data_IF_135667189160
#
_entry.id   IF_135667189160
#
_cell.length_a   1.000
_cell.length_b   1.000
_cell.length_c   1.000
_cell.angle_alpha   90.00
_cell.angle_beta   90.00
_cell.angle_gamma   90.00
#
_symmetry.space_group_name_H-M   'P 1'
#
loop_
_entity.id
_entity.type
_entity.pdbx_description
1 polymer ?
2 non-polymer ?
3 non-polymer ?
4 water ?
#
# COMPACT_ATOMS: atom_id res chain seq x y z
N UNK A 4 -26.08 8.71 -20.63
CA UNK A 4 -24.85 9.29 -21.26
C UNK A 4 -24.52 8.63 -22.60
N UNK A 5 -23.89 9.41 -23.48
CA UNK A 5 -23.49 8.93 -24.79
C UNK A 5 -22.26 8.05 -24.65
N UNK A 6 -22.09 7.08 -25.55
CA UNK A 6 -20.92 6.22 -25.49
C UNK A 6 -19.69 7.05 -25.85
N UNK A 7 -19.92 8.14 -26.58
CA UNK A 7 -18.84 9.01 -27.04
C UNK A 7 -18.69 10.27 -26.18
N UNK A 8 -17.53 10.93 -26.32
CA UNK A 8 -17.24 12.15 -25.60
C UNK A 8 -16.16 12.92 -26.35
N UNK A 9 -16.32 14.23 -26.49
CA UNK A 9 -15.33 15.03 -27.18
C UNK A 9 -14.07 15.18 -26.32
N UNK A 10 -14.11 14.57 -25.14
CA UNK A 10 -12.94 14.62 -24.26
C UNK A 10 -11.93 13.57 -24.72
N UNK A 11 -12.36 12.67 -25.58
CA UNK A 11 -11.47 11.61 -26.04
C UNK A 11 -10.18 12.08 -26.71
N UNK A 12 -10.16 13.30 -27.21
CA UNK A 12 -8.95 13.81 -27.84
C UNK A 12 -7.84 13.93 -26.80
N UNK A 13 -8.22 14.07 -25.53
CA UNK A 13 -7.24 14.18 -24.45
C UNK A 13 -6.71 12.80 -24.05
N UNK A 14 -7.41 11.75 -24.46
CA UNK A 14 -7.00 10.38 -24.14
C UNK A 14 -6.30 9.70 -25.31
N UNK A 15 -6.58 10.18 -26.53
CA UNK A 15 -6.02 9.55 -27.71
C UNK A 15 -4.71 10.09 -28.25
N UNK A 16 -4.02 10.91 -27.46
CA UNK A 16 -2.74 11.46 -27.86
C UNK A 16 -1.80 10.29 -28.18
N UNK A 17 -1.14 10.33 -29.33
CA UNK A 17 -0.22 9.27 -29.72
C UNK A 17 1.06 9.41 -28.92
N UNK A 18 1.35 8.45 -28.01
CA UNK A 18 2.55 8.54 -27.20
C UNK A 18 3.86 8.59 -28.01
N UNK A 19 3.82 8.10 -29.24
CA UNK A 19 5.02 8.11 -30.06
C UNK A 19 5.41 9.52 -30.50
N UNK A 20 4.53 10.49 -30.31
CA UNK A 20 4.84 11.87 -30.69
C UNK A 20 5.49 12.59 -29.52
N UNK A 21 5.71 11.86 -28.43
CA UNK A 21 6.31 12.42 -27.23
C UNK A 21 7.71 11.89 -26.97
N UNK A 22 8.70 12.78 -27.05
CA UNK A 22 10.09 12.42 -26.81
C UNK A 22 10.21 11.86 -25.40
N UNK A 23 10.95 10.77 -25.25
CA UNK A 23 11.14 10.14 -23.95
C UNK A 23 12.60 10.09 -23.54
N UNK A 24 12.93 10.46 -22.29
CA UNK A 24 11.98 10.90 -21.26
C UNK A 24 11.63 12.38 -21.43
N UNK A 25 10.36 12.75 -21.18
CA UNK A 25 9.92 14.13 -21.32
C UNK A 25 10.71 15.06 -20.41
N UNK A 26 10.96 16.28 -20.87
CA UNK A 26 11.73 17.24 -20.11
C UNK A 26 11.12 17.51 -18.72
N UNK A 27 9.79 17.46 -18.64
CA UNK A 27 9.10 17.72 -17.39
C UNK A 27 9.32 16.60 -16.36
N UNK A 28 9.76 15.43 -16.82
CA UNK A 28 9.99 14.31 -15.92
C UNK A 28 11.34 14.44 -15.23
N UNK A 29 11.34 14.96 -14.01
CA UNK A 29 12.57 15.14 -13.26
C UNK A 29 12.59 14.17 -12.08
N UNK A 30 13.73 14.09 -11.40
CA UNK A 30 13.87 13.17 -10.27
C UNK A 30 13.01 13.55 -9.06
N UNK A 31 12.45 14.76 -9.06
CA UNK A 31 11.60 15.19 -7.96
C UNK A 31 10.22 14.55 -8.12
N UNK A 32 9.96 14.01 -9.30
CA UNK A 32 8.67 13.41 -9.60
C UNK A 32 8.73 11.91 -9.91
N UNK A 33 9.84 11.48 -10.50
CA UNK A 33 9.99 10.10 -10.90
C UNK A 33 11.22 9.41 -10.32
N UNK A 34 11.09 8.10 -10.13
CA UNK A 34 12.16 7.28 -9.59
C UNK A 34 13.01 6.75 -10.73
N UNK A 35 14.22 6.22 -10.43
CA UNK A 35 15.14 5.69 -11.43
C UNK A 35 14.50 4.77 -12.47
N UNK A 36 13.62 3.88 -12.01
CA UNK A 36 12.95 2.92 -12.89
C UNK A 36 12.26 3.59 -14.08
N UNK A 37 11.60 4.72 -13.83
CA UNK A 37 10.90 5.44 -14.88
C UNK A 37 11.80 5.70 -16.09
N UNK A 38 13.02 6.14 -15.82
CA UNK A 38 13.97 6.47 -16.86
C UNK A 38 14.54 5.28 -17.62
N UNK A 39 14.10 4.08 -17.25
CA UNK A 39 14.55 2.88 -17.94
C UNK A 39 13.55 2.41 -18.98
N UNK A 40 12.39 3.06 -19.03
CA UNK A 40 11.39 2.70 -20.03
C UNK A 40 12.00 3.12 -21.37
N UNK A 41 11.72 2.36 -22.43
CA UNK A 41 12.29 2.68 -23.73
C UNK A 41 11.56 3.72 -24.54
N UNK A 42 10.32 4.01 -24.17
CA UNK A 42 9.51 4.98 -24.90
C UNK A 42 8.32 5.41 -24.06
N UNK A 43 7.65 6.47 -24.51
CA UNK A 43 6.48 6.97 -23.81
C UNK A 43 5.38 5.91 -23.87
N UNK A 44 5.29 5.22 -25.00
CA UNK A 44 4.26 4.18 -25.16
C UNK A 44 4.47 3.03 -24.17
N UNK A 45 5.73 2.63 -23.97
CA UNK A 45 6.02 1.53 -23.05
C UNK A 45 5.57 1.90 -21.65
N UNK A 46 5.84 3.15 -21.25
CA UNK A 46 5.45 3.65 -19.94
C UNK A 46 3.93 3.65 -19.82
N UNK A 47 3.24 4.21 -20.81
CA UNK A 47 1.79 4.29 -20.79
C UNK A 47 1.15 2.90 -20.72
N UNK A 48 1.67 1.96 -21.49
CA UNK A 48 1.13 0.60 -21.48
C UNK A 48 1.25 -0.01 -20.10
N UNK A 49 2.37 0.24 -19.43
CA UNK A 49 2.58 -0.30 -18.09
C UNK A 49 1.64 0.37 -17.10
N UNK A 50 1.45 1.68 -17.27
CA UNK A 50 0.56 2.45 -16.41
C UNK A 50 -0.87 1.90 -16.54
N UNK A 51 -1.28 1.62 -17.78
CA UNK A 51 -2.62 1.08 -18.03
C UNK A 51 -2.75 -0.28 -17.35
N UNK A 52 -1.67 -1.05 -17.37
CA UNK A 52 -1.67 -2.37 -16.76
C UNK A 52 -1.87 -2.25 -15.24
N UNK A 53 -1.13 -1.36 -14.60
CA UNK A 53 -1.23 -1.15 -13.17
C UNK A 53 -2.63 -0.67 -12.78
N UNK A 54 -3.09 0.37 -13.47
CA UNK A 54 -4.40 0.94 -13.23
C UNK A 54 -5.53 -0.07 -13.36
N UNK A 55 -5.30 -1.11 -14.16
CA UNK A 55 -6.32 -2.13 -14.38
C UNK A 55 -6.48 -3.14 -13.25
N UNK A 56 -5.47 -3.30 -12.42
CA UNK A 56 -5.58 -4.24 -11.32
C UNK A 56 -6.80 -3.89 -10.48
N UNK A 57 -7.27 -4.83 -9.66
CA UNK A 57 -8.43 -4.56 -8.82
C UNK A 57 -8.06 -3.77 -7.57
N UNK A 58 -8.76 -2.67 -7.36
CA UNK A 58 -8.50 -1.80 -6.21
C UNK A 58 -9.80 -1.29 -5.60
N UNK A 59 -10.08 -1.68 -4.37
CA UNK A 59 -11.29 -1.18 -3.72
C UNK A 59 -10.88 0.17 -3.15
N UNK A 60 -11.83 1.10 -2.97
CA UNK A 60 -11.49 2.42 -2.42
C UNK A 60 -10.61 2.37 -1.17
N UNK A 61 -10.44 1.17 -0.60
CA UNK A 61 -9.63 0.98 0.60
C UNK A 61 -8.18 0.69 0.22
N UNK A 62 -7.94 0.40 -1.05
CA UNK A 62 -6.60 0.08 -1.52
C UNK A 62 -5.89 1.18 -2.30
N UNK A 63 -6.08 2.43 -1.89
CA UNK A 63 -5.41 3.54 -2.57
C UNK A 63 -3.93 3.40 -2.25
N UNK A 64 -3.64 2.97 -1.03
CA UNK A 64 -2.27 2.81 -0.57
C UNK A 64 -1.52 1.80 -1.44
N UNK A 65 -2.16 0.69 -1.77
CA UNK A 65 -1.51 -0.32 -2.59
C UNK A 65 -1.32 0.20 -4.02
N UNK A 66 -2.31 0.92 -4.54
CA UNK A 66 -2.21 1.47 -5.89
C UNK A 66 -0.98 2.37 -5.99
N UNK A 67 -0.87 3.29 -5.05
CA UNK A 67 0.24 4.23 -5.01
C UNK A 67 1.57 3.48 -4.94
N UNK A 68 1.62 2.42 -4.13
CA UNK A 68 2.85 1.66 -4.01
C UNK A 68 3.19 0.97 -5.33
N UNK A 69 2.18 0.39 -5.97
CA UNK A 69 2.39 -0.28 -7.25
C UNK A 69 2.85 0.70 -8.32
N UNK A 70 2.31 1.91 -8.31
CA UNK A 70 2.68 2.93 -9.29
C UNK A 70 4.15 3.30 -9.10
N UNK A 71 4.62 3.14 -7.87
CA UNK A 71 6.01 3.43 -7.53
C UNK A 71 6.93 2.30 -8.00
N UNK A 72 6.58 1.07 -7.62
CA UNK A 72 7.38 -0.10 -7.96
C UNK A 72 7.30 -0.57 -9.41
N UNK A 73 6.18 -0.33 -10.07
CA UNK A 73 6.00 -0.77 -11.46
C UNK A 73 6.30 0.30 -12.50
N UNK A 74 5.85 1.53 -12.25
CA UNK A 74 6.04 2.62 -13.20
C UNK A 74 7.04 3.70 -12.82
N UNK A 75 7.57 3.64 -11.60
CA UNK A 75 8.56 4.63 -11.17
C UNK A 75 8.02 6.02 -10.88
N UNK A 76 6.75 6.12 -10.52
CA UNK A 76 6.16 7.42 -10.18
C UNK A 76 6.29 7.60 -8.66
N UNK A 77 6.83 8.74 -8.21
CA UNK A 77 6.98 8.94 -6.77
C UNK A 77 5.61 8.88 -6.08
N UNK A 78 5.58 8.27 -4.90
CA UNK A 78 4.34 8.07 -4.16
C UNK A 78 3.50 9.31 -3.86
N UNK A 79 4.10 10.35 -3.33
CA UNK A 79 3.31 11.53 -3.04
C UNK A 79 2.87 12.24 -4.32
N UNK A 80 3.53 11.96 -5.43
CA UNK A 80 3.14 12.56 -6.70
C UNK A 80 1.84 11.87 -7.13
N UNK A 81 1.83 10.55 -7.08
CA UNK A 81 0.64 9.78 -7.45
C UNK A 81 -0.54 10.19 -6.56
N UNK A 82 -0.27 10.37 -5.27
CA UNK A 82 -1.31 10.75 -4.33
C UNK A 82 -1.88 12.12 -4.70
N UNK A 83 -0.99 13.06 -5.01
CA UNK A 83 -1.40 14.40 -5.38
C UNK A 83 -2.22 14.38 -6.67
N UNK A 84 -1.81 13.55 -7.62
CA UNK A 84 -2.52 13.43 -8.89
C UNK A 84 -3.91 12.85 -8.65
N UNK A 85 -3.99 11.76 -7.88
CA UNK A 85 -5.28 11.15 -7.59
C UNK A 85 -6.23 12.16 -6.95
N UNK A 86 -5.66 13.05 -6.14
CA UNK A 86 -6.45 14.07 -5.47
C UNK A 86 -7.01 15.11 -6.46
N UNK A 87 -6.20 15.54 -7.42
CA UNK A 87 -6.68 16.53 -8.38
C UNK A 87 -7.63 15.93 -9.40
N UNK A 88 -7.70 14.60 -9.44
CA UNK A 88 -8.59 13.91 -10.37
C UNK A 88 -9.87 13.50 -9.64
N UNK A 89 -10.00 13.90 -8.38
CA UNK A 89 -11.15 13.53 -7.56
C UNK A 89 -11.27 12.02 -7.47
N UNK A 90 -10.12 11.35 -7.50
CA UNK A 90 -10.10 9.90 -7.39
C UNK A 90 -10.53 9.10 -8.61
N UNK A 91 -10.74 9.76 -9.74
CA UNK A 91 -11.16 9.06 -10.96
C UNK A 91 -9.97 8.45 -11.69
N UNK A 92 -9.74 7.16 -11.50
CA UNK A 92 -8.62 6.48 -12.15
C UNK A 92 -8.67 6.53 -13.67
N UNK A 93 -9.88 6.59 -14.21
CA UNK A 93 -10.05 6.64 -15.66
C UNK A 93 -9.30 7.83 -16.28
N UNK A 94 -9.05 8.86 -15.47
CA UNK A 94 -8.37 10.05 -15.95
C UNK A 94 -6.86 10.06 -15.63
N UNK A 95 -6.37 9.00 -15.00
CA UNK A 95 -4.96 8.91 -14.65
C UNK A 95 -4.08 8.92 -15.90
N UNK A 96 -4.40 8.09 -16.90
CA UNK A 96 -3.57 8.09 -18.11
C UNK A 96 -3.61 9.45 -18.81
N UNK A 97 -4.79 10.06 -18.85
CA UNK A 97 -4.96 11.37 -19.48
C UNK A 97 -4.00 12.39 -18.85
N UNK A 98 -3.86 12.32 -17.54
CA UNK A 98 -2.96 13.23 -16.82
C UNK A 98 -1.53 13.16 -17.36
N UNK A 99 -1.00 11.94 -17.46
CA UNK A 99 0.38 11.75 -17.94
C UNK A 99 0.57 12.08 -19.41
N UNK A 100 -0.38 11.69 -20.24
CA UNK A 100 -0.30 11.98 -21.67
C UNK A 100 -0.22 13.48 -21.93
N UNK A 101 -1.06 14.25 -21.25
CA UNK A 101 -1.08 15.70 -21.43
C UNK A 101 0.06 16.41 -20.73
N UNK A 102 0.49 15.86 -19.60
CA UNK A 102 1.62 16.44 -18.89
C UNK A 102 2.86 16.28 -19.77
N UNK A 103 2.98 15.12 -20.40
CA UNK A 103 4.13 14.83 -21.28
C UNK A 103 4.04 15.52 -22.63
N UNK A 104 2.83 15.66 -23.15
CA UNK A 104 2.65 16.31 -24.45
C UNK A 104 3.08 17.77 -24.42
N UNK A 105 2.73 18.48 -23.35
CA UNK A 105 3.06 19.90 -23.25
C UNK A 105 4.09 20.21 -22.18
N UNK A 106 4.59 19.17 -21.51
CA UNK A 106 5.59 19.35 -20.47
C UNK A 106 5.24 20.41 -19.44
N UNK A 107 4.01 20.32 -18.91
CA UNK A 107 3.55 21.24 -17.88
C UNK A 107 2.89 20.37 -16.81
N UNK A 108 3.17 20.69 -15.55
CA UNK A 108 2.67 19.92 -14.41
C UNK A 108 2.00 20.84 -13.42
N UNK A 109 0.67 20.78 -13.30
CA UNK A 109 -0.26 19.90 -14.02
C UNK A 109 -0.74 20.50 -15.34
N UNK A 110 -1.34 19.67 -16.21
CA UNK A 110 -1.85 20.18 -17.49
C UNK A 110 -2.89 21.20 -17.03
N UNK A 111 -2.78 22.46 -17.47
CA UNK A 111 -3.74 23.50 -17.05
C UNK A 111 -5.14 23.57 -17.65
N UNK A 112 -5.35 22.98 -18.82
CA UNK A 112 -6.66 23.07 -19.46
C UNK A 112 -7.23 21.74 -19.92
N UNK A 113 -7.21 20.74 -19.04
CA UNK A 113 -7.71 19.43 -19.40
C UNK A 113 -8.91 19.01 -18.57
N UNK A 114 -10.00 18.61 -19.23
CA UNK A 114 -11.21 18.18 -18.51
C UNK A 114 -10.85 17.04 -17.55
N UNK A 115 -11.34 17.11 -16.32
CA UNK A 115 -11.06 16.06 -15.35
C UNK A 115 -9.85 16.32 -14.47
N UNK A 116 -9.00 17.26 -14.88
CA UNK A 116 -7.80 17.59 -14.10
C UNK A 116 -8.01 18.94 -13.41
N UNK A 117 -8.28 18.88 -12.11
CA UNK A 117 -8.54 20.08 -11.31
C UNK A 117 -7.28 20.80 -10.85
N UNK A 118 -7.10 22.03 -11.34
CA UNK A 118 -5.95 22.83 -10.96
C UNK A 118 -6.27 23.66 -9.72
N UNK A 119 -5.24 24.26 -9.14
CA UNK A 119 -5.42 25.09 -7.94
C UNK A 119 -6.44 26.18 -8.28
N UNK A 120 -6.28 26.78 -9.45
CA UNK A 120 -7.18 27.83 -9.89
C UNK A 120 -8.61 27.34 -10.03
N UNK A 121 -8.79 26.14 -10.57
CA UNK A 121 -10.14 25.58 -10.71
C UNK A 121 -10.79 25.49 -9.34
N UNK A 122 -10.04 24.98 -8.36
CA UNK A 122 -10.56 24.81 -7.01
C UNK A 122 -10.90 26.15 -6.36
N UNK A 123 -10.08 27.16 -6.60
CA UNK A 123 -10.33 28.49 -6.06
C UNK A 123 -11.64 28.99 -6.64
N UNK A 124 -11.82 28.79 -7.94
CA UNK A 124 -13.04 29.20 -8.61
C UNK A 124 -14.25 28.48 -8.02
N UNK A 125 -14.12 27.17 -7.82
CA UNK A 125 -15.22 26.38 -7.27
C UNK A 125 -15.62 26.82 -5.86
N UNK A 126 -14.63 27.24 -5.07
CA UNK A 126 -14.88 27.69 -3.71
C UNK A 126 -15.47 29.10 -3.65
N UNK A 127 -15.46 29.79 -4.78
CA UNK A 127 -15.97 31.15 -4.85
C UNK A 127 -17.42 31.21 -5.31
N UNK A 128 -17.95 32.44 -5.33
CA UNK A 128 -19.30 32.68 -5.80
C UNK A 128 -19.27 33.59 -7.02
N UNK A 129 -18.10 33.68 -7.65
CA UNK A 129 -17.92 34.49 -8.85
C UNK A 129 -18.40 33.62 -10.01
N UNK A 130 -19.61 33.90 -10.49
CA UNK A 130 -20.23 33.13 -11.56
C UNK A 130 -19.49 33.12 -12.90
N UNK A 131 -18.60 34.07 -13.11
CA UNK A 131 -17.85 34.10 -14.36
C UNK A 131 -16.80 32.98 -14.34
N UNK A 132 -16.21 32.75 -13.17
CA UNK A 132 -15.22 31.70 -13.04
C UNK A 132 -15.90 30.33 -12.98
N UNK A 133 -17.09 30.29 -12.39
CA UNK A 133 -17.83 29.03 -12.30
C UNK A 133 -18.31 28.63 -13.71
N UNK A 134 -18.60 29.63 -14.53
CA UNK A 134 -19.06 29.39 -15.90
C UNK A 134 -17.98 28.60 -16.63
N UNK A 135 -16.74 29.06 -16.53
CA UNK A 135 -15.64 28.39 -17.19
C UNK A 135 -15.37 27.00 -16.61
N UNK A 136 -15.57 26.86 -15.30
CA UNK A 136 -15.37 25.57 -14.62
C UNK A 136 -16.28 24.48 -15.17
N UNK A 137 -17.56 24.79 -15.27
CA UNK A 137 -18.53 23.80 -15.75
C UNK A 137 -18.30 23.46 -17.23
N UNK A 138 -17.81 24.44 -17.98
CA UNK A 138 -17.52 24.24 -19.40
C UNK A 138 -16.36 23.22 -19.52
N UNK A 139 -15.39 23.39 -18.64
CA UNK A 139 -14.20 22.54 -18.61
C UNK A 139 -14.43 21.13 -18.08
N UNK A 140 -15.02 21.03 -16.89
CA UNK A 140 -15.23 19.74 -16.23
C UNK A 140 -16.62 19.13 -16.31
N UNK A 141 -17.65 19.97 -16.43
CA UNK A 141 -19.02 19.48 -16.48
C UNK A 141 -19.64 19.59 -15.10
N UNK A 142 -20.96 19.51 -15.03
CA UNK A 142 -21.64 19.64 -13.74
C UNK A 142 -21.43 18.42 -12.84
N UNK A 143 -21.40 17.24 -13.45
CA UNK A 143 -21.19 16.02 -12.68
C UNK A 143 -19.89 16.04 -11.88
N UNK A 144 -18.81 16.45 -12.54
CA UNK A 144 -17.51 16.52 -11.87
C UNK A 144 -17.48 17.62 -10.81
N UNK A 145 -18.19 18.71 -11.07
CA UNK A 145 -18.24 19.81 -10.11
C UNK A 145 -18.92 19.35 -8.82
N UNK A 146 -20.00 18.59 -8.95
CA UNK A 146 -20.72 18.09 -7.79
C UNK A 146 -19.84 17.11 -7.02
N UNK A 147 -19.12 16.26 -7.75
CA UNK A 147 -18.23 15.29 -7.14
C UNK A 147 -17.11 16.04 -6.41
N UNK A 148 -16.65 17.15 -7.00
CA UNK A 148 -15.59 17.94 -6.40
C UNK A 148 -16.09 18.60 -5.11
N UNK A 149 -17.26 19.22 -5.17
CA UNK A 149 -17.87 19.88 -4.02
C UNK A 149 -17.96 18.87 -2.88
N UNK A 150 -18.24 17.63 -3.28
CA UNK A 150 -18.35 16.50 -2.36
C UNK A 150 -16.98 16.35 -1.70
N UNK A 151 -15.96 16.16 -2.54
CA UNK A 151 -14.58 15.99 -2.11
C UNK A 151 -14.14 17.01 -1.06
N UNK A 152 -14.58 18.26 -1.22
CA UNK A 152 -14.23 19.31 -0.28
C UNK A 152 -14.73 19.00 1.12
N UNK A 153 -15.95 18.50 1.20
CA UNK A 153 -16.57 18.15 2.47
C UNK A 153 -15.87 16.99 3.17
N UNK A 154 -14.73 17.31 3.78
CA UNK A 154 -13.90 16.35 4.51
C UNK A 154 -12.50 16.94 4.63
N UNK B 4 -12.58 -2.45 9.51
CA UNK B 4 -13.53 -1.32 9.29
C UNK B 4 -13.79 -0.59 10.61
N UNK B 5 -14.24 -1.35 11.61
CA UNK B 5 -14.51 -0.79 12.92
C UNK B 5 -13.19 -0.29 13.48
N UNK B 6 -13.24 0.63 14.44
CA UNK B 6 -12.03 1.13 15.06
C UNK B 6 -11.45 -0.04 15.83
N UNK B 7 -12.34 -0.88 16.32
CA UNK B 7 -11.97 -2.03 17.12
C UNK B 7 -11.91 -3.37 16.41
N UNK B 8 -11.39 -4.35 17.14
CA UNK B 8 -11.23 -5.72 16.67
C UNK B 8 -11.06 -6.60 17.89
N UNK B 9 -11.76 -7.74 17.93
CA UNK B 9 -11.63 -8.63 19.06
C UNK B 9 -10.30 -9.37 19.03
N UNK B 10 -9.49 -9.12 18.01
CA UNK B 10 -8.18 -9.75 17.92
C UNK B 10 -7.21 -9.03 18.85
N UNK B 11 -7.60 -7.86 19.34
CA UNK B 11 -6.72 -7.09 20.22
C UNK B 11 -6.28 -7.80 21.50
N UNK B 12 -6.99 -8.85 21.90
CA UNK B 12 -6.60 -9.58 23.10
C UNK B 12 -5.28 -10.32 22.86
N UNK B 13 -4.94 -10.55 21.59
CA UNK B 13 -3.70 -11.24 21.27
C UNK B 13 -2.53 -10.25 21.27
N UNK B 14 -2.86 -8.96 21.18
CA UNK B 14 -1.86 -7.90 21.17
C UNK B 14 -1.68 -7.29 22.56
N UNK B 15 -2.67 -7.48 23.42
CA UNK B 15 -2.62 -6.89 24.76
C UNK B 15 -2.13 -7.78 25.88
N UNK B 16 -1.47 -8.88 25.55
CA UNK B 16 -0.92 -9.76 26.58
C UNK B 16 0.08 -8.92 27.38
N UNK B 17 -0.01 -8.97 28.71
CA UNK B 17 0.91 -8.20 29.56
C UNK B 17 2.28 -8.84 29.51
N UNK B 18 3.26 -8.14 28.93
CA UNK B 18 4.62 -8.70 28.85
C UNK B 18 5.21 -9.06 30.21
N UNK B 19 4.74 -8.42 31.28
CA UNK B 19 5.27 -8.72 32.60
C UNK B 19 4.90 -10.13 33.08
N UNK B 20 3.99 -10.79 32.37
CA UNK B 20 3.61 -12.15 32.74
C UNK B 20 4.49 -13.17 32.01
N UNK B 21 5.52 -12.68 31.34
CA UNK B 21 6.43 -13.53 30.58
C UNK B 21 7.85 -13.45 31.13
N UNK B 22 8.38 -14.59 31.59
CA UNK B 22 9.74 -14.63 32.13
C UNK B 22 10.72 -14.33 31.03
N UNK B 23 11.79 -13.59 31.36
CA UNK B 23 12.79 -13.25 30.36
C UNK B 23 14.20 -13.69 30.78
N UNK B 24 14.95 -14.33 29.86
CA UNK B 24 14.48 -14.61 28.50
C UNK B 24 13.60 -15.86 28.48
N UNK B 25 12.60 -15.87 27.58
CA UNK B 25 11.70 -17.03 27.49
C UNK B 25 12.47 -18.29 27.12
N UNK B 26 12.05 -19.43 27.63
CA UNK B 26 12.74 -20.68 27.34
C UNK B 26 12.76 -21.02 25.85
N UNK B 27 11.71 -20.62 25.14
CA UNK B 27 11.60 -20.89 23.70
C UNK B 27 12.62 -20.06 22.91
N UNK B 28 13.11 -18.98 23.52
CA UNK B 28 14.08 -18.10 22.85
C UNK B 28 15.50 -18.64 23.00
N UNK B 29 15.92 -19.43 22.02
CA UNK B 29 17.26 -20.02 22.05
C UNK B 29 18.23 -19.24 21.16
N UNK B 30 19.50 -19.60 21.23
CA UNK B 30 20.51 -18.93 20.42
C UNK B 30 20.37 -19.30 18.95
N UNK B 31 19.53 -20.29 18.65
CA UNK B 31 19.30 -20.67 17.26
C UNK B 31 18.30 -19.70 16.62
N UNK B 32 17.66 -18.89 17.46
CA UNK B 32 16.65 -17.93 17.00
C UNK B 32 16.98 -16.48 17.33
N UNK B 33 17.75 -16.27 18.40
CA UNK B 33 18.07 -14.92 18.85
C UNK B 33 19.57 -14.62 18.97
N UNK B 34 19.89 -13.34 18.83
CA UNK B 34 21.26 -12.85 18.90
C UNK B 34 21.64 -12.42 20.31
N UNK B 35 22.93 -12.24 20.58
CA UNK B 35 23.39 -11.82 21.90
C UNK B 35 22.68 -10.61 22.46
N UNK B 36 22.41 -9.62 21.61
CA UNK B 36 21.73 -8.39 22.04
C UNK B 36 20.40 -8.69 22.74
N UNK B 37 19.64 -9.63 22.17
CA UNK B 37 18.34 -10.03 22.72
C UNK B 37 18.42 -10.39 24.20
N UNK B 38 19.43 -11.18 24.55
CA UNK B 38 19.60 -11.64 25.92
C UNK B 38 20.07 -10.56 26.88
N UNK B 39 20.28 -9.35 26.36
CA UNK B 39 20.69 -8.24 27.20
C UNK B 39 19.52 -7.37 27.63
N UNK B 40 18.34 -7.63 27.07
CA UNK B 40 17.15 -6.87 27.46
C UNK B 40 16.85 -7.25 28.91
N UNK B 41 16.42 -6.29 29.73
CA UNK B 41 16.16 -6.61 31.13
C UNK B 41 14.83 -7.27 31.43
N UNK B 42 13.90 -7.21 30.47
CA UNK B 42 12.57 -7.78 30.68
C UNK B 42 11.86 -7.92 29.34
N UNK B 43 10.78 -8.68 29.33
CA UNK B 43 10.02 -8.87 28.10
C UNK B 43 9.43 -7.54 27.65
N UNK B 44 8.98 -6.73 28.60
CA UNK B 44 8.40 -5.43 28.25
C UNK B 44 9.39 -4.54 27.50
N UNK B 45 10.65 -4.53 27.93
CA UNK B 45 11.64 -3.71 27.26
C UNK B 45 11.90 -4.22 25.84
N UNK B 46 11.88 -5.53 25.66
CA UNK B 46 12.07 -6.11 24.33
C UNK B 46 10.88 -5.75 23.43
N UNK B 47 9.67 -5.91 23.96
CA UNK B 47 8.47 -5.61 23.19
C UNK B 47 8.37 -4.14 22.81
N UNK B 48 8.77 -3.25 23.72
CA UNK B 48 8.70 -1.83 23.42
C UNK B 48 9.63 -1.50 22.25
N UNK B 49 10.82 -2.09 22.24
CA UNK B 49 11.76 -1.83 21.16
C UNK B 49 11.24 -2.45 19.85
N UNK B 50 10.64 -3.63 19.95
CA UNK B 50 10.09 -4.29 18.77
C UNK B 50 9.00 -3.41 18.15
N UNK B 51 8.09 -2.90 18.99
CA UNK B 51 7.03 -2.04 18.51
C UNK B 51 7.64 -0.86 17.77
N UNK B 52 8.69 -0.30 18.36
CA UNK B 52 9.37 0.83 17.77
C UNK B 52 9.83 0.50 16.35
N UNK B 53 10.26 -0.73 16.13
CA UNK B 53 10.72 -1.14 14.81
C UNK B 53 9.61 -1.44 13.80
N UNK B 54 8.66 -2.31 14.16
CA UNK B 54 7.61 -2.68 13.22
C UNK B 54 6.51 -1.66 12.97
N UNK B 55 6.53 -0.56 13.72
CA UNK B 55 5.51 0.48 13.54
C UNK B 55 5.94 1.41 12.41
N UNK B 56 7.16 1.21 11.93
CA UNK B 56 7.71 2.05 10.86
C UNK B 56 7.23 1.85 9.44
N UNK B 57 7.92 2.49 8.51
CA UNK B 57 7.62 2.45 7.07
C UNK B 57 8.53 1.50 6.29
N UNK B 58 7.96 0.41 5.80
CA UNK B 58 8.73 -0.54 5.02
C UNK B 58 7.97 -0.94 3.78
N UNK B 59 8.51 -0.56 2.62
CA UNK B 59 7.89 -0.88 1.35
C UNK B 59 8.25 -2.31 0.96
N UNK B 60 7.58 -2.85 -0.05
CA UNK B 60 7.87 -4.23 -0.48
C UNK B 60 9.34 -4.48 -0.82
N UNK B 61 10.03 -3.45 -1.30
CA UNK B 61 11.43 -3.59 -1.68
C UNK B 61 12.38 -3.41 -0.50
N UNK B 62 11.83 -3.22 0.70
CA UNK B 62 12.65 -2.99 1.87
C UNK B 62 12.71 -4.11 2.91
N UNK B 63 12.51 -5.35 2.48
CA UNK B 63 12.58 -6.47 3.41
C UNK B 63 13.95 -6.52 4.07
N UNK B 64 14.99 -6.18 3.31
CA UNK B 64 16.35 -6.20 3.86
C UNK B 64 16.53 -5.20 4.98
N UNK B 65 16.00 -4.00 4.82
CA UNK B 65 16.13 -2.98 5.87
C UNK B 65 15.42 -3.46 7.13
N UNK B 66 14.24 -4.03 6.95
CA UNK B 66 13.44 -4.53 8.07
C UNK B 66 14.18 -5.59 8.87
N UNK B 67 14.67 -6.61 8.15
CA UNK B 67 15.40 -7.69 8.78
C UNK B 67 16.67 -7.14 9.43
N UNK B 68 17.31 -6.19 8.77
CA UNK B 68 18.51 -5.59 9.33
C UNK B 68 18.18 -4.86 10.64
N UNK B 69 17.09 -4.09 10.63
CA UNK B 69 16.67 -3.34 11.81
C UNK B 69 16.28 -4.26 12.97
N UNK B 70 15.59 -5.36 12.65
CA UNK B 70 15.17 -6.32 13.69
C UNK B 70 16.38 -7.01 14.30
N UNK B 71 17.45 -7.13 13.51
CA UNK B 71 18.68 -7.75 13.98
C UNK B 71 19.43 -6.76 14.89
N UNK B 72 19.61 -5.54 14.40
CA UNK B 72 20.33 -4.49 15.13
C UNK B 72 19.64 -3.95 16.37
N UNK B 73 18.33 -3.78 16.31
CA UNK B 73 17.60 -3.19 17.43
C UNK B 73 17.01 -4.16 18.45
N UNK B 74 16.58 -5.34 17.99
CA UNK B 74 15.97 -6.31 18.89
C UNK B 74 16.68 -7.66 19.05
N UNK B 75 17.76 -7.88 18.30
CA UNK B 75 18.50 -9.12 18.41
C UNK B 75 17.80 -10.36 17.89
N UNK B 76 16.93 -10.21 16.90
CA UNK B 76 16.24 -11.35 16.31
C UNK B 76 17.07 -11.82 15.10
N UNK B 77 17.35 -13.12 15.00
CA UNK B 77 18.14 -13.60 13.86
C UNK B 77 17.45 -13.26 12.54
N UNK B 78 18.25 -12.85 11.57
CA UNK B 78 17.73 -12.44 10.27
C UNK B 78 16.82 -13.43 9.56
N UNK B 79 17.18 -14.71 9.53
CA UNK B 79 16.32 -15.65 8.83
C UNK B 79 15.10 -16.07 9.63
N UNK B 80 15.08 -15.75 10.93
CA UNK B 80 13.92 -16.06 11.76
C UNK B 80 12.91 -14.95 11.43
N UNK B 81 13.39 -13.71 11.38
CA UNK B 81 12.52 -12.59 11.04
C UNK B 81 11.92 -12.83 9.65
N UNK B 82 12.74 -13.34 8.74
CA UNK B 82 12.29 -13.61 7.39
C UNK B 82 11.16 -14.65 7.40
N UNK B 83 11.38 -15.72 8.16
CA UNK B 83 10.38 -16.78 8.26
C UNK B 83 9.08 -16.29 8.88
N UNK B 84 9.18 -15.40 9.87
CA UNK B 84 8.00 -14.86 10.53
C UNK B 84 7.21 -14.03 9.53
N UNK B 85 7.92 -13.17 8.80
CA UNK B 85 7.30 -12.32 7.79
C UNK B 85 6.46 -13.18 6.85
N UNK B 86 7.07 -14.28 6.41
CA UNK B 86 6.41 -15.20 5.48
C UNK B 86 5.13 -15.77 6.05
N UNK B 87 5.16 -16.21 7.31
CA UNK B 87 3.98 -16.78 7.91
C UNK B 87 2.92 -15.73 8.26
N UNK B 88 3.30 -14.45 8.20
CA UNK B 88 2.38 -13.35 8.49
C UNK B 88 1.90 -12.71 7.19
N UNK B 89 2.28 -13.31 6.06
CA UNK B 89 1.91 -12.78 4.74
C UNK B 89 2.38 -11.33 4.61
N UNK B 90 3.50 -11.02 5.26
CA UNK B 90 4.05 -9.68 5.19
C UNK B 90 3.40 -8.61 6.03
N UNK B 91 2.47 -8.96 6.91
CA UNK B 91 1.81 -7.94 7.74
C UNK B 91 2.61 -7.61 8.98
N UNK B 92 3.33 -6.47 8.96
CA UNK B 92 4.15 -6.05 10.08
C UNK B 92 3.39 -5.83 11.38
N UNK B 93 2.15 -5.38 11.27
CA UNK B 93 1.32 -5.11 12.44
C UNK B 93 1.09 -6.36 13.29
N UNK B 94 1.36 -7.53 12.71
CA UNK B 94 1.16 -8.78 13.43
C UNK B 94 2.42 -9.29 14.10
N UNK B 95 3.55 -8.62 13.86
CA UNK B 95 4.81 -9.04 14.47
C UNK B 95 4.73 -9.09 16.00
N UNK B 96 4.22 -8.03 16.64
CA UNK B 96 4.13 -8.04 18.11
C UNK B 96 3.33 -9.20 18.67
N UNK B 97 2.18 -9.53 18.08
CA UNK B 97 1.42 -10.64 18.63
C UNK B 97 2.12 -11.96 18.40
N UNK B 98 2.97 -12.05 17.37
CA UNK B 98 3.69 -13.30 17.13
C UNK B 98 4.61 -13.55 18.31
N UNK B 99 5.38 -12.53 18.69
CA UNK B 99 6.30 -12.68 19.81
C UNK B 99 5.61 -12.79 21.16
N UNK B 100 4.55 -12.02 21.37
CA UNK B 100 3.83 -12.10 22.65
C UNK B 100 3.26 -13.50 22.88
N UNK B 101 2.62 -14.06 21.86
CA UNK B 101 2.00 -15.38 22.00
C UNK B 101 3.01 -16.52 21.99
N UNK B 102 4.09 -16.36 21.25
CA UNK B 102 5.15 -17.37 21.22
C UNK B 102 5.76 -17.42 22.62
N UNK B 103 6.05 -16.24 23.17
CA UNK B 103 6.65 -16.14 24.50
C UNK B 103 5.73 -16.52 25.64
N UNK B 104 4.44 -16.19 25.51
CA UNK B 104 3.47 -16.48 26.57
C UNK B 104 3.36 -17.97 26.87
N UNK B 105 3.21 -18.77 25.82
CA UNK B 105 3.08 -20.22 25.99
C UNK B 105 4.34 -20.97 25.64
N UNK B 106 5.37 -20.25 25.21
CA UNK B 106 6.65 -20.83 24.83
C UNK B 106 6.55 -21.92 23.77
N UNK B 107 5.96 -21.54 22.64
CA UNK B 107 5.79 -22.43 21.50
C UNK B 107 6.09 -21.59 20.27
N UNK B 108 6.59 -22.24 19.22
CA UNK B 108 6.95 -21.52 18.01
C UNK B 108 6.60 -22.38 16.78
N UNK B 109 5.66 -21.90 15.95
CA UNK B 109 4.94 -20.63 16.09
C UNK B 109 3.72 -20.80 16.99
N UNK B 110 3.10 -19.68 17.41
CA UNK B 110 1.90 -19.83 18.25
C UNK B 110 0.88 -20.46 17.30
N UNK B 111 0.26 -21.57 17.71
CA UNK B 111 -0.72 -22.30 16.90
C UNK B 111 -2.13 -21.79 16.67
N UNK B 112 -2.65 -20.94 17.54
CA UNK B 112 -4.02 -20.47 17.38
C UNK B 112 -4.19 -18.96 17.46
N UNK B 113 -3.44 -18.24 16.64
CA UNK B 113 -3.51 -16.79 16.65
C UNK B 113 -3.86 -16.20 15.30
N UNK B 114 -4.92 -15.37 15.25
CA UNK B 114 -5.36 -14.74 14.00
C UNK B 114 -4.18 -14.00 13.37
N UNK B 115 -3.96 -14.20 12.08
CA UNK B 115 -2.88 -13.52 11.41
C UNK B 115 -1.58 -14.32 11.31
N UNK B 116 -1.47 -15.38 12.11
CA UNK B 116 -0.27 -16.21 12.11
C UNK B 116 -0.59 -17.55 11.42
N UNK B 117 -0.12 -17.70 10.19
CA UNK B 117 -0.37 -18.92 9.41
C UNK B 117 0.57 -20.08 9.75
N UNK B 118 0.01 -21.14 10.32
CA UNK B 118 0.78 -22.32 10.68
C UNK B 118 0.84 -23.31 9.54
N UNK B 119 1.68 -24.33 9.70
CA UNK B 119 1.83 -25.38 8.68
C UNK B 119 0.45 -26.00 8.44
N UNK B 120 -0.26 -26.30 9.51
CA UNK B 120 -1.59 -26.90 9.38
C UNK B 120 -2.57 -25.96 8.67
N UNK B 121 -2.46 -24.67 8.95
CA UNK B 121 -3.34 -23.69 8.31
C UNK B 121 -3.13 -23.71 6.80
N UNK B 122 -1.87 -23.72 6.37
CA UNK B 122 -1.58 -23.72 4.95
C UNK B 122 -2.03 -25.01 4.27
N UNK B 123 -1.98 -26.12 5.00
CA UNK B 123 -2.45 -27.39 4.43
C UNK B 123 -3.95 -27.31 4.24
N UNK B 124 -4.64 -26.69 5.20
CA UNK B 124 -6.08 -26.55 5.09
C UNK B 124 -6.42 -25.63 3.92
N UNK B 125 -5.59 -24.61 3.71
CA UNK B 125 -5.81 -23.68 2.61
C UNK B 125 -5.70 -24.38 1.26
N UNK B 126 -4.88 -25.43 1.22
CA UNK B 126 -4.68 -26.21 -0.01
C UNK B 126 -5.69 -27.35 -0.15
N UNK B 127 -6.52 -27.55 0.87
CA UNK B 127 -7.53 -28.60 0.83
C UNK B 127 -8.72 -28.14 -0.01
N UNK B 128 -9.66 -29.06 -0.24
CA UNK B 128 -10.86 -28.76 -1.00
C UNK B 128 -12.02 -29.03 -0.06
N UNK B 129 -11.76 -28.85 1.23
CA UNK B 129 -12.76 -29.10 2.27
C UNK B 129 -13.41 -27.84 2.85
N UNK B 130 -14.74 -27.81 2.85
CA UNK B 130 -15.50 -26.67 3.35
C UNK B 130 -15.28 -26.30 4.81
N UNK B 131 -15.39 -27.27 5.72
CA UNK B 131 -15.20 -26.98 7.14
C UNK B 131 -13.77 -26.53 7.47
N UNK B 132 -12.78 -27.09 6.77
CA UNK B 132 -11.40 -26.68 7.02
C UNK B 132 -11.23 -25.22 6.62
N UNK B 133 -11.83 -24.85 5.50
CA UNK B 133 -11.76 -23.48 5.02
C UNK B 133 -12.57 -22.58 5.94
N UNK B 134 -13.69 -23.10 6.45
CA UNK B 134 -14.53 -22.34 7.36
C UNK B 134 -13.71 -22.04 8.63
N UNK B 135 -12.94 -23.04 9.08
CA UNK B 135 -12.12 -22.86 10.26
C UNK B 135 -11.07 -21.76 10.00
N UNK B 136 -10.51 -21.76 8.79
CA UNK B 136 -9.51 -20.75 8.44
C UNK B 136 -10.04 -19.32 8.42
N UNK B 137 -11.20 -19.12 7.80
CA UNK B 137 -11.77 -17.78 7.73
C UNK B 137 -12.20 -17.25 9.10
N UNK B 138 -12.61 -18.15 9.99
CA UNK B 138 -13.02 -17.75 11.34
C UNK B 138 -11.79 -17.33 12.12
N UNK B 139 -10.67 -17.99 11.84
CA UNK B 139 -9.41 -17.69 12.51
C UNK B 139 -8.72 -16.45 11.95
N UNK B 140 -8.61 -16.37 10.62
CA UNK B 140 -7.90 -15.27 9.98
C UNK B 140 -8.76 -14.21 9.27
N UNK B 141 -9.95 -14.60 8.85
CA UNK B 141 -10.82 -13.68 8.14
C UNK B 141 -10.67 -13.92 6.64
N UNK B 142 -11.64 -13.45 5.86
CA UNK B 142 -11.59 -13.63 4.41
C UNK B 142 -10.50 -12.78 3.76
N UNK B 143 -10.29 -11.59 4.29
CA UNK B 143 -9.26 -10.70 3.76
C UNK B 143 -7.88 -11.33 3.80
N UNK B 144 -7.52 -11.92 4.94
CA UNK B 144 -6.23 -12.56 5.08
C UNK B 144 -6.10 -13.80 4.21
N UNK B 145 -7.20 -14.54 4.06
CA UNK B 145 -7.18 -15.75 3.24
C UNK B 145 -6.89 -15.40 1.78
N UNK B 146 -7.50 -14.32 1.29
CA UNK B 146 -7.26 -13.90 -0.08
C UNK B 146 -5.84 -13.40 -0.24
N UNK B 147 -5.34 -12.70 0.77
CA UNK B 147 -3.98 -12.18 0.74
C UNK B 147 -3.02 -13.36 0.73
N UNK B 148 -3.33 -14.39 1.50
CA UNK B 148 -2.50 -15.59 1.59
C UNK B 148 -2.44 -16.31 0.25
N UNK B 149 -3.60 -16.52 -0.39
CA UNK B 149 -3.65 -17.18 -1.69
C UNK B 149 -2.78 -16.44 -2.69
N UNK B 150 -2.86 -15.11 -2.68
CA UNK B 150 -2.06 -14.30 -3.58
C UNK B 150 -0.59 -14.54 -3.28
N UNK B 151 -0.28 -14.73 -2.00
CA UNK B 151 1.10 -15.01 -1.57
C UNK B 151 1.52 -16.30 -2.26
N UNK B 152 0.58 -17.24 -2.32
CA UNK B 152 0.83 -18.53 -2.97
C UNK B 152 0.89 -18.33 -4.49
N UNK B 153 0.14 -17.34 -4.96
CA UNK B 153 0.12 -17.00 -6.39
C UNK B 153 0.99 -15.76 -6.58
N UNK B 154 2.28 -15.94 -6.35
CA UNK B 154 3.31 -14.90 -6.45
C UNK B 154 4.09 -14.88 -5.14
X LIG C 1 0.03 16.64 -9.05
X LIG C 1 -0.01 18.15 -8.79
X LIG C 1 0.41 18.39 -7.44
X LIG C 1 0.94 18.82 -9.78
X LIG C 1 -1.48 18.63 -9.02
X LIG C 1 -1.74 20.14 -8.86
X LIG C 1 -3.12 20.41 -9.13
X LIG C 1 -1.40 20.66 -7.45
X LIG D 1 -5.68 18.23 -29.29
X LIG D 1 -4.97 18.04 -27.95
X LIG D 1 -3.97 18.91 -27.43
X LIG D 1 -5.71 17.08 -27.00
X LIG D 1 -5.94 19.12 -27.29
X LIG D 1 -5.88 20.66 -27.70
X LIG D 1 -6.08 20.91 -29.09
X LIG D 1 -6.92 21.47 -26.90
X LIG E 1 27.37 -9.48 11.97
X LIG E 1 27.43 -10.83 12.38
X LIG E 1 26.19 -11.57 11.85
X LIG E 1 24.80 -11.04 12.32
X LIG E 1 24.98 -9.50 12.20
X LIG E 1 26.31 -8.91 12.69
X LIG E 1 23.60 -11.63 11.94
X LIG E 1 23.58 -13.11 12.26
X LIG E 1 21.98 -13.76 11.72
X LIG E 1 21.86 -13.54 10.28
X LIG E 1 20.94 -13.04 12.41
X LIG E 1 21.91 -15.17 12.01
X LIG F 1 13.02 3.08 -1.46
X LIG F 1 12.10 3.29 -0.37
X LIG F 1 11.19 4.51 -0.67
X LIG F 1 10.44 4.26 -1.94
X LIG F 1 11.40 4.02 -3.05
X LIG F 1 12.30 2.82 -2.69
X LIG F 1 9.54 5.40 -2.25
X LIG F 1 10.25 6.74 -2.47
X LIG F 1 9.00 8.01 -2.81
X LIG F 1 8.08 8.13 -1.70
X LIG F 1 8.27 7.64 -4.01
X LIG F 1 9.69 9.29 -3.02
X LIG G 1 9.13 -20.49 10.22
X LIG G 1 8.74 -20.20 11.67
X LIG G 1 8.31 -18.94 12.17
X LIG G 1 8.37 -21.41 12.55
X LIG G 1 7.23 -20.14 11.06
X LIG G 1 6.58 -21.36 10.25
X LIG G 1 6.50 -22.56 11.01
X LIG G 1 5.16 -21.01 9.78
#
# INVERSE_FOLDING_TARGET
GAIRSDFSNEDIYDNIDPDTISFPPKIATTDLFLPLFFHFGSTRQFMDKLHEVISGDYEPSQAEKLVQDLCDETGIRKNFSTSILTCLSGDLMVFPRYFLNMFKDNVNPPPNVPGIWTHDDDESLKSNDQEQIRKLVKKHGTGRMEMRKRFFEKDLLVPRGSHHHHHH
GAIRSDFSNEDIYDNIDPDTISFPPKIATTDLFLPLFFHFGSTRQFMDKLHEVISGDYEPSQAEKLVQDLCDETGIRKNFSTSILTCLSGDLMVFPRYFLNMFKDNVNPPPNVPGIWTHDDDESLKSNDQEQIRKLVKKHGTGRMEMRKRFFEKDLLVPRGSHHHHHH
MPD C1 C2 O2 CM C3 C4 O4 C5
MPD C1 C2 O2 CM C3 C4 O4 C5
MES O1 C2 C3 N4 C5 C6 C7 C8 S O1S O2S O3S
MES O1 C2 C3 N4 C5 C6 C7 C8 S O1S O2S O3S
MPD C1 C2 O2 CM C3 C4 O4 C5
#
